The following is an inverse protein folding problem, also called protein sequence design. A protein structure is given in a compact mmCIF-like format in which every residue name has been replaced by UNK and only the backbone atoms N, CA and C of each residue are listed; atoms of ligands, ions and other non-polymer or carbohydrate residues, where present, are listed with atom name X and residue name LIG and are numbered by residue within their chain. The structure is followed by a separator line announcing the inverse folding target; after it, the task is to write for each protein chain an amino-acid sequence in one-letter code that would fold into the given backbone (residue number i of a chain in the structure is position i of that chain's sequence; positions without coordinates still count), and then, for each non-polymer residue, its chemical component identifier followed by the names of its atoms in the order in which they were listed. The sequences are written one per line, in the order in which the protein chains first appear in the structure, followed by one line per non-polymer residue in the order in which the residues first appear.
data_IF_789821642737
#
_entry.id   IF_789821642737
#
_cell.length_a   1.000
_cell.length_b   1.000
_cell.length_c   1.000
_cell.angle_alpha   90.00
_cell.angle_beta   90.00
_cell.angle_gamma   90.00
#
_symmetry.space_group_name_H-M   'P 1'
#
loop_
_entity.id
_entity.type
_entity.pdbx_description
1 polymer ?
#
# COMPACT_ATOMS: atom_id res chain seq x y z
N UNK A 1 -2.62 5.36 19.01
CA UNK A 1 -1.58 4.10 18.87
C UNK A 1 -0.92 3.31 19.79
N UNK A 2 -1.54 2.10 19.73
CA UNK A 2 -1.29 0.84 20.65
C UNK A 2 -0.28 0.07 19.64
N UNK A 3 0.39 -0.59 20.89
CA UNK A 3 0.86 -1.59 20.27
C UNK A 3 0.59 -3.25 19.71
N UNK A 4 -0.34 -3.07 19.11
CA UNK A 4 -1.35 -4.28 18.59
C UNK A 4 -1.19 -2.88 17.05
N UNK A 5 -0.87 -1.88 16.95
CA UNK A 5 -0.51 -1.29 15.56
C UNK A 5 1.29 -1.18 15.26
N UNK A 6 1.88 -1.75 15.68
CA UNK A 6 3.22 -1.62 15.26
C UNK A 6 3.28 -3.30 15.24
N UNK A 7 4.31 -3.89 14.67
CA UNK A 7 4.91 -5.07 14.46
C UNK A 7 6.53 -4.82 14.28
N UNK A 8 7.64 -5.29 14.93
CA UNK A 8 8.63 -5.65 14.73
C UNK A 8 9.09 -4.39 15.24
N UNK A 9 10.58 -4.07 15.45
CA UNK A 9 11.23 -2.96 16.58
C UNK A 9 10.94 -2.73 17.77
N UNK A 10 11.32 -1.41 18.46
CA UNK A 10 11.20 -1.35 19.40
C UNK A 10 9.42 -1.42 20.08
N UNK A 11 8.99 -1.68 21.50
CA UNK A 11 7.82 -1.54 21.93
C UNK A 11 7.21 -0.10 21.60
N UNK A 12 6.10 0.07 21.48
CA UNK A 12 5.57 1.78 21.83
C UNK A 12 4.93 2.43 23.26
N UNK A 13 6.32 3.63 23.20
CA UNK A 13 5.89 3.83 24.87
C UNK A 13 4.52 4.74 24.75
N UNK A 14 4.39 4.98 25.93
CA UNK A 14 3.02 5.60 26.50
C UNK A 14 3.35 7.19 25.93
N UNK A 15 4.37 7.72 26.56
CA UNK A 15 5.30 9.10 25.51
C UNK A 15 5.27 9.38 24.42
N UNK A 16 5.32 8.71 23.67
CA UNK A 16 5.25 8.64 22.01
C UNK A 16 4.09 8.69 21.76
N UNK A 17 3.10 8.92 22.39
CA UNK A 17 1.33 8.47 21.91
C UNK A 17 0.52 9.21 22.57
N UNK A 18 1.26 9.83 24.17
CA UNK A 18 0.10 10.64 24.87
C UNK A 18 0.15 11.87 24.05
N UNK A 19 0.34 12.69 23.62
CA UNK A 19 -0.08 14.19 22.50
C UNK A 19 -1.03 13.48 21.76
N UNK A 20 -0.59 12.70 20.52
CA UNK A 20 -1.54 12.35 19.39
C UNK A 20 -3.21 11.92 20.19
N UNK A 21 -3.14 10.81 21.65
CA UNK A 21 -4.08 10.72 22.41
C UNK A 21 -4.87 11.97 22.94
N UNK A 22 -4.08 12.91 23.64
CA UNK A 22 -4.60 13.95 23.98
C UNK A 22 -5.75 14.98 22.93
N UNK A 23 -5.09 14.99 21.80
CA UNK A 23 -5.64 15.41 20.69
C UNK A 23 -6.67 14.74 20.17
N UNK A 24 -7.08 13.30 20.24
CA UNK A 24 -8.16 12.95 19.77
C UNK A 24 -9.02 13.29 21.01
N UNK A 25 -9.10 12.79 21.70
CA UNK A 25 -9.48 13.19 23.45
C UNK A 25 -10.50 14.55 22.86
N UNK A 26 -9.13 15.22 23.39
CA UNK A 26 -9.77 16.88 23.16
C UNK A 26 -10.85 17.23 22.03
N UNK A 27 -10.84 16.85 20.59
CA UNK A 27 -11.54 17.21 19.43
C UNK A 27 -12.65 16.27 19.19
N UNK A 28 -12.99 15.23 20.52
CA UNK A 28 -13.97 14.11 20.53
C UNK A 28 -13.83 13.73 18.50
N UNK A 29 -12.48 13.02 18.40
CA UNK A 29 -12.76 12.26 17.09
C UNK A 29 -12.36 10.66 17.93
N UNK A 30 -13.21 9.93 16.70
CA UNK A 30 -13.61 8.55 16.94
C UNK A 30 -12.46 7.96 15.44
N UNK A 31 -11.45 6.77 15.80
CA UNK A 31 -11.11 6.32 14.30
C UNK A 31 -12.79 5.17 13.58
N UNK A 32 -12.76 5.41 12.40
CA UNK A 32 -13.66 5.17 11.92
C UNK A 32 -13.35 3.71 11.24
N UNK A 33 -12.15 3.22 11.90
CA UNK A 33 -11.87 1.63 11.40
C UNK A 33 -11.57 1.77 10.00
N UNK A 34 -11.32 0.36 9.64
CA UNK A 34 -10.76 0.27 8.05
C UNK A 34 -11.10 -1.32 7.63
N UNK A 35 -10.67 -1.17 6.73
CA UNK A 35 -10.65 -2.38 5.70
C UNK A 35 -9.28 -2.55 4.86
N UNK A 36 -9.04 -4.45 5.17
CA UNK A 36 -8.03 -4.14 4.70
C UNK A 36 -6.85 -4.65 4.97
N UNK A 37 -5.58 -4.00 5.09
CA UNK A 37 -3.88 -4.64 5.82
C UNK A 37 -3.76 -3.98 6.80
N UNK A 38 -3.70 -4.26 7.74
CA UNK A 38 -3.75 -3.71 9.37
C UNK A 38 -2.76 -2.40 9.20
N UNK A 39 -1.40 -2.33 8.63
CA UNK A 39 -0.33 -1.42 8.60
C UNK A 39 -0.03 -0.98 7.82
N UNK A 40 -0.08 0.79 7.60
CA UNK A 40 -0.20 1.82 6.51
C UNK A 40 1.25 2.02 6.13
N UNK A 41 2.29 1.63 7.27
CA UNK A 41 3.53 1.49 6.81
C UNK A 41 4.78 0.93 6.72
N UNK A 42 5.50 0.88 6.01
CA UNK A 42 6.24 0.02 6.66
C UNK A 42 7.90 0.41 6.07
N UNK A 43 8.81 -0.06 7.01
CA UNK A 43 10.44 -0.02 6.82
C UNK A 43 10.97 -0.56 5.32
N UNK A 44 10.01 -1.28 4.57
CA UNK A 44 10.51 -1.75 3.05
C UNK A 44 11.45 -3.19 3.41
N UNK A 45 12.23 -3.23 4.69
CA UNK A 45 13.10 -4.40 5.32
C UNK A 45 11.98 -5.61 4.76
N UNK A 46 12.95 -7.23 4.89
CA UNK A 46 12.29 -8.29 4.85
C UNK A 46 13.02 -8.93 6.20
N UNK A 47 12.00 -10.10 6.32
CA UNK A 47 12.12 -11.09 7.41
C UNK A 47 12.03 -10.54 8.93
N UNK A 48 13.21 -10.91 9.64
CA UNK A 48 12.74 -10.44 11.15
C UNK A 48 13.32 -8.71 11.55
N UNK A 49 13.55 -8.28 10.21
CA UNK A 49 13.85 -6.65 10.30
C UNK A 49 12.72 -5.94 10.15
N UNK A 50 11.62 -6.46 9.38
CA UNK A 50 10.39 -6.05 8.69
C UNK A 50 9.98 -5.27 9.96
N UNK A 51 9.15 -3.74 10.05
CA UNK A 51 8.82 -3.21 10.74
C UNK A 51 7.54 -2.48 10.04
N UNK A 52 6.52 -2.59 10.59
CA UNK A 52 4.96 -1.99 10.15
C UNK A 52 4.60 -1.40 11.20
N UNK A 53 3.97 0.20 10.50
CA UNK A 53 3.03 0.71 11.46
C UNK A 53 1.83 1.05 10.92
N UNK A 54 0.78 1.59 11.70
CA UNK A 54 -0.34 2.12 11.06
C UNK A 54 -0.19 3.52 11.92
N UNK A 55 0.18 4.43 11.08
CA UNK A 55 0.71 5.62 11.11
C UNK A 55 -0.62 6.79 10.34
N UNK A 56 -1.26 6.68 9.32
CA UNK A 56 -2.09 7.03 8.88
C UNK A 56 -3.75 6.62 8.78
N UNK A 57 -4.65 7.28 9.26
CA UNK A 57 -5.78 7.07 9.78
C UNK A 57 -6.87 7.94 9.15
N UNK A 58 -7.92 7.64 8.91
CA UNK A 58 -9.48 8.42 8.88
C UNK A 58 -10.35 8.47 10.35
N UNK A 59 -10.17 9.54 10.61
CA UNK A 59 -11.00 10.36 12.37
C UNK A 59 -11.95 11.33 11.71
N UNK A 60 -12.71 11.35 12.45
CA UNK A 60 -13.98 11.42 12.35
C UNK A 60 -14.67 11.94 13.79
N UNK A 61 -15.89 13.37 13.41
CA UNK A 61 -16.51 13.66 14.69
C UNK A 61 -17.66 12.30 14.86
N UNK A 62 -18.83 12.39 16.07
CA UNK A 62 -19.59 11.04 16.01
C UNK A 62 -20.54 12.25 15.22
N UNK A 63 -21.01 13.57 15.12
CA UNK A 63 -21.74 14.39 14.09
C UNK A 63 -21.11 13.47 12.71
N UNK A 64 -19.95 13.92 12.41
CA UNK A 64 -19.52 13.63 11.23
C UNK A 64 -20.15 12.23 10.67
N UNK A 65 -20.11 11.21 11.80
CA UNK A 65 -20.48 9.96 11.38
C UNK A 65 -21.74 9.03 11.26
N UNK A 66 -22.98 10.49 11.48
CA UNK A 66 -24.03 10.23 11.84
C UNK A 66 -24.72 10.55 10.42
N UNK A 67 -23.73 12.06 10.08
CA UNK A 67 -24.08 12.49 8.40
C UNK A 67 -23.51 11.21 7.56
N UNK A 68 -22.99 10.51 7.29
CA UNK A 68 -22.25 9.60 6.93
C UNK A 68 -22.14 7.86 7.35
N UNK A 69 -23.19 7.70 7.77
CA UNK A 69 -23.31 6.27 8.64
C UNK A 69 -22.87 5.18 7.41
N UNK A 70 -22.77 5.55 6.58
CA UNK A 70 -22.03 4.24 5.03
C UNK A 70 -20.80 4.03 4.87
N UNK A 71 -20.32 5.41 5.25
CA UNK A 71 -18.63 5.19 5.54
C UNK A 71 -17.76 4.32 5.78
N UNK A 72 -16.62 4.06 4.53
CA UNK A 72 -16.02 2.79 4.65
C UNK A 72 -14.94 3.10 4.21
N UNK A 73 -13.71 2.63 5.39
CA UNK A 73 -12.24 3.24 4.69
C UNK A 73 -11.75 1.93 4.33
N UNK A 74 -10.40 2.03 3.53
CA UNK A 74 -10.41 1.19 2.65
C UNK A 74 -8.48 1.28 3.19
N UNK A 75 -7.69 0.41 3.21
CA UNK A 75 -6.39 0.25 3.27
C UNK A 75 -5.88 -0.39 1.75
N UNK A 76 -5.74 0.80 0.89
CA UNK A 76 -5.24 0.07 -0.61
C UNK A 76 -3.76 -0.47 -0.72
N UNK A 77 -3.28 -1.27 -1.63
CA UNK A 77 -2.21 -1.67 -1.14
C UNK A 77 -1.10 -1.40 -2.33
N UNK A 78 -0.46 -0.61 -1.27
CA UNK A 78 1.52 -0.18 -2.06
C UNK A 78 1.99 -0.92 -2.75
N UNK A 79 2.42 -0.02 -3.55
CA UNK A 79 3.38 -0.80 -4.56
C UNK A 79 5.04 0.02 -4.54
N UNK A 80 5.07 0.97 -4.85
CA UNK A 80 6.37 1.53 -4.37
C UNK A 80 6.67 2.40 -3.22
N UNK A 81 5.56 2.79 -2.62
CA UNK A 81 5.44 3.78 -1.52
C UNK A 81 6.05 2.76 0.36
N UNK A 82 6.39 3.36 0.74
CA UNK A 82 7.05 3.00 1.90
C UNK A 82 5.42 3.11 2.91
N UNK A 83 3.64 3.88 2.31
CA UNK A 83 2.82 4.25 2.54
C UNK A 83 1.92 3.61 1.68
N UNK A 84 0.61 2.97 2.35
CA UNK A 84 -0.52 2.42 1.52
C UNK A 84 -1.43 3.06 1.48
N UNK A 85 -2.41 3.57 0.70
CA UNK A 85 -3.27 5.18 0.18
C UNK A 85 -4.22 4.59 0.95
N UNK A 86 -4.88 5.45 2.01
CA UNK A 86 -6.44 5.45 2.74
C UNK A 86 -7.46 5.85 1.71
N UNK A 87 -8.39 4.97 1.18
CA UNK A 87 -9.61 5.59 0.61
C UNK A 87 -10.37 6.00 1.66
N UNK A 88 -11.20 7.11 1.76
CA UNK A 88 -12.73 7.20 2.90
C UNK A 88 -13.89 7.13 1.43
N UNK A 89 -14.85 6.23 1.34
CA UNK A 89 -16.12 6.42 0.48
C UNK A 89 -16.82 6.43 1.60
N UNK A 90 -17.36 7.41 1.36
CA UNK A 90 -18.68 8.19 2.30
C UNK A 90 -19.96 7.68 1.76
N UNK A 91 -19.68 7.00 0.88
CA UNK A 91 -21.29 6.60 0.30
C UNK A 91 -21.74 5.38 0.58
N UNK A 92 -20.56 4.09 0.85
CA UNK A 92 -20.69 3.11 0.86
C UNK A 92 -20.69 2.11 -0.51
N UNK A 93 -20.73 2.91 -1.02
CA UNK A 93 -21.53 2.26 -2.77
C UNK A 93 -19.94 1.30 -3.43
N UNK A 94 -19.55 0.60 -2.52
CA UNK A 94 -18.66 -0.71 -3.19
C UNK A 94 -18.99 -0.89 -4.79
N UNK A 95 -20.07 -0.35 -4.91
CA UNK A 95 -20.49 -1.02 -6.11
C UNK A 95 -20.72 -0.03 -7.68
N UNK A 96 -21.10 0.87 -7.50
CA UNK A 96 -20.94 1.87 -8.15
C UNK A 96 -19.76 2.46 -8.61
N UNK A 97 -18.58 1.37 -8.78
CA UNK A 97 -17.90 2.17 -10.65
C UNK A 97 -18.17 3.46 -11.06
N UNK A 98 -18.34 4.33 -10.73
CA UNK A 98 -18.83 5.56 -11.41
C UNK A 98 -17.32 5.31 -12.27
N UNK A 99 -18.45 4.54 -13.77
CA UNK A 99 -17.64 4.77 -14.88
C UNK A 99 -16.85 5.72 -14.84
N UNK A 100 -15.61 6.06 -14.46
CA UNK A 100 -14.65 6.79 -14.26
C UNK A 100 -13.87 7.12 -16.26
N UNK A 101 -14.77 7.94 -16.73
CA UNK A 101 -14.59 8.05 -17.74
C UNK A 101 -13.48 8.28 -18.36
N UNK A 102 -12.52 7.36 -19.24
CA UNK A 102 -11.29 6.93 -18.87
C UNK A 102 -10.73 8.31 -19.11
N UNK A 103 -9.82 8.52 -18.09
CA UNK A 103 -9.28 9.75 -17.68
C UNK A 103 -7.81 9.16 -18.61
N UNK A 104 -7.44 9.41 -19.44
CA UNK A 104 -5.83 9.43 -20.00
C UNK A 104 -5.11 8.85 -18.77
N UNK A 105 -4.79 7.87 -18.40
CA UNK A 105 -3.77 7.34 -17.72
C UNK A 105 -2.18 7.07 -18.87
N UNK A 106 -1.54 7.72 -17.84
CA UNK A 106 -0.28 7.53 -18.82
C UNK A 106 0.65 5.84 -17.81
N UNK A 107 1.30 5.14 -18.86
CA UNK A 107 1.58 4.00 -18.04
C UNK A 107 3.14 3.91 -18.22
N UNK A 108 3.77 3.55 -17.00
CA UNK A 108 4.75 3.80 -16.95
C UNK A 108 6.02 2.51 -17.98
N UNK A 109 5.21 1.93 -18.32
CA UNK A 109 6.15 0.48 -19.21
C UNK A 109 5.93 1.03 -20.76
N UNK A 110 5.53 2.39 -20.85
CA UNK A 110 5.59 2.92 -22.30
C UNK A 110 6.16 3.91 -22.63
N UNK A 111 7.34 3.84 -21.70
CA UNK A 111 8.92 4.94 -21.60
C UNK A 111 9.44 3.34 -21.85
N UNK A 112 9.36 2.22 -22.02
CA UNK A 112 10.13 1.39 -22.54
C UNK A 112 10.19 0.89 -24.11
N UNK A 113 9.10 1.84 -24.44
CA UNK A 113 9.16 1.73 -25.88
C UNK A 113 9.76 2.83 -26.73
N UNK A 114 10.76 3.06 -27.90
CA UNK A 114 11.50 4.11 -28.14
C UNK A 114 10.36 4.90 -28.99
N UNK A 115 9.47 4.37 -29.22
CA UNK A 115 8.30 4.86 -29.89
C UNK A 115 7.12 5.69 -29.23
N UNK A 116 6.50 5.53 -27.92
CA UNK A 116 6.68 7.03 -27.16
C UNK A 116 7.07 7.75 -26.89
N UNK A 117 8.80 8.19 -27.41
CA UNK A 117 9.14 9.56 -27.29
C UNK A 117 9.35 10.02 -28.57
N UNK A 118 8.96 9.19 -29.53
CA UNK A 118 8.43 9.35 -31.25
C UNK A 118 7.18 10.23 -30.93
N UNK A 119 6.24 9.83 -30.24
CA UNK A 119 4.95 10.14 -30.01
C UNK A 119 4.44 11.56 -29.45
N UNK A 120 5.35 11.63 -28.64
CA UNK A 120 5.25 12.65 -27.67
C UNK A 120 5.96 14.18 -28.84
N UNK A 121 7.35 13.99 -29.02
CA UNK A 121 7.74 14.74 -30.52
C UNK A 121 7.27 15.04 -31.40
N UNK A 122 6.54 14.10 -32.30
CA UNK A 122 5.57 14.37 -33.01
C UNK A 122 4.09 15.27 -32.59
N UNK A 123 3.75 14.74 -31.76
CA UNK A 123 2.52 15.61 -30.90
C UNK A 123 3.15 17.10 -30.61
N UNK A 124 4.43 17.84 -30.21
CA UNK A 124 4.83 18.75 -29.85
C UNK A 124 5.22 19.40 -30.78
N UNK A 125 5.61 19.33 -31.52
CA UNK A 125 6.17 19.99 -32.97
C UNK A 125 4.80 20.55 -33.59
N UNK A 126 3.86 20.23 -33.51
CA UNK A 126 3.01 20.87 -34.24
C UNK A 126 2.25 22.58 -33.49
N UNK A 127 2.84 23.43 -33.95
CA UNK A 127 3.26 24.74 -33.32
C UNK A 127 2.20 25.87 -34.47
N UNK A 128 1.48 26.19 -33.45
CA UNK A 128 0.50 27.61 -32.99
C UNK A 128 -0.55 26.80 -32.28
N UNK A 129 -0.57 25.76 -31.69
CA UNK A 129 -1.72 25.49 -30.30
C UNK A 129 -1.31 25.48 -29.21
N UNK A 130 -2.45 26.40 -27.77
CA UNK A 130 -1.77 26.26 -26.92
C UNK A 130 -1.78 25.36 -26.19
N UNK A 131 -0.64 25.41 -25.19
CA UNK A 131 -0.27 23.97 -24.31
C UNK A 131 -1.63 23.30 -23.50
N UNK A 132 -2.35 23.39 -23.46
CA UNK A 132 -3.53 22.40 -23.40
C UNK A 132 -4.01 21.49 -24.30
N UNK A 133 -4.29 22.45 -25.65
CA UNK A 133 -4.57 21.35 -26.58
C UNK A 133 -3.27 20.67 -26.76
N UNK A 134 -2.02 20.54 -26.99
CA UNK A 134 -0.95 19.75 -27.11
C UNK A 134 -0.64 18.68 -26.24
N UNK A 135 -1.11 19.15 -25.04
CA UNK A 135 -1.33 18.53 -23.91
C UNK A 135 -2.83 17.01 -24.47
N UNK A 136 -3.48 17.51 -24.76
CA UNK A 136 -4.61 16.96 -24.68
C UNK A 136 -4.53 15.46 -25.86
N UNK A 137 -4.09 16.12 -27.11
CA UNK A 137 -3.44 15.22 -28.78
C UNK A 137 -2.46 14.75 -28.13
N UNK A 138 -1.57 14.81 -27.37
CA UNK A 138 -0.43 13.96 -27.26
C UNK A 138 -0.99 12.77 -26.60
N UNK A 139 -1.39 13.22 -25.01
CA UNK A 139 -2.71 12.21 -24.54
C UNK A 139 -3.34 11.18 -25.54
N UNK A 140 -4.34 11.49 -25.79
CA UNK A 140 -5.13 10.78 -27.32
C UNK A 140 -4.23 10.01 -28.20
N UNK A 141 -3.02 10.42 -28.76
CA UNK A 141 -2.50 9.76 -29.48
C UNK A 141 -1.51 9.02 -28.53
N UNK A 142 -1.18 9.17 -27.42
CA UNK A 142 -0.67 8.06 -26.97
C UNK A 142 -1.06 7.18 -25.69
N UNK A 143 -2.43 7.62 -25.87
CA UNK A 143 -3.65 6.34 -25.68
C UNK A 143 -4.02 5.36 -26.48
N UNK A 144 -4.21 5.69 -27.64
CA UNK A 144 -4.34 4.71 -28.91
C UNK A 144 -3.41 3.96 -28.93
N UNK A 145 -2.30 4.22 -29.48
CA UNK A 145 -0.75 4.00 -29.47
C UNK A 145 -1.06 2.68 -28.23
N UNK A 146 -0.92 3.03 -27.10
CA UNK A 146 -0.71 2.17 -25.83
C UNK A 146 -1.33 0.98 -25.92
N UNK A 147 -3.35 1.25 -26.13
CA UNK A 147 -4.14 0.41 -26.14
C UNK A 147 -3.64 -0.54 -27.89
N UNK A 148 -3.18 -0.05 -28.67
CA UNK A 148 -2.62 -0.51 -29.72
C UNK A 148 -1.78 -1.80 -29.34
N UNK A 149 -0.71 -1.25 -28.75
CA UNK A 149 0.60 -1.63 -28.83
C UNK A 149 0.81 -3.10 -27.37
N UNK A 150 0.21 -2.62 -26.17
CA UNK A 150 0.31 -3.09 -25.01
C UNK A 150 -1.15 -3.48 -24.32
N UNK A 151 -2.39 -3.12 -24.83
CA UNK A 151 -3.78 -3.66 -24.94
C UNK A 151 -3.82 -3.44 -23.37
N UNK A 152 -4.77 -4.20 -22.63
CA UNK A 152 -5.00 -3.59 -21.27
C UNK A 152 -4.11 -4.13 -20.26
N UNK A 153 -3.26 -3.56 -20.01
CA UNK A 153 -2.20 -4.23 -19.13
C UNK A 153 -2.70 -4.24 -17.77
N UNK A 154 -4.08 -3.61 -17.24
CA UNK A 154 -4.58 -3.88 -16.32
C UNK A 154 -4.82 -5.16 -15.65
N UNK A 155 -5.82 -5.56 -17.22
CA UNK A 155 -6.41 -7.38 -16.96
C UNK A 155 -5.28 -8.02 -17.11
N UNK A 156 -3.53 -7.68 -17.62
CA UNK A 156 -2.62 -8.65 -17.70
C UNK A 156 -2.26 -8.74 -16.52
N UNK A 157 -2.07 -7.40 -15.86
CA UNK A 157 -1.51 -7.83 -14.42
C UNK A 157 -2.34 -8.01 -13.29
N UNK A 158 -3.86 -8.34 -13.33
CA UNK A 158 -4.96 -9.11 -12.71
C UNK A 158 -4.33 -10.64 -13.23
N UNK A 159 -4.46 -10.77 -13.90
CA UNK A 159 -4.28 -12.18 -14.47
C UNK A 159 -3.38 -12.79 -14.19
N UNK A 160 -2.25 -12.19 -13.79
CA UNK A 160 -0.78 -12.75 -13.51
C UNK A 160 -0.72 -12.81 -11.82
N UNK A 161 -1.38 -11.64 -11.25
CA UNK A 161 -1.37 -11.86 -9.97
C UNK A 161 -2.33 -13.08 -9.73
N UNK A 162 -3.76 -13.51 -10.13
CA UNK A 162 -4.44 -14.75 -9.86
C UNK A 162 -3.26 -16.19 -10.10
N UNK A 163 -2.53 -16.21 -10.78
CA UNK A 163 -1.30 -17.53 -11.64
C UNK A 163 -0.84 -17.23 -10.38
N UNK A 164 0.41 -15.93 -9.91
CA UNK A 164 0.87 -16.31 -8.90
C UNK A 164 0.47 -16.55 -7.47
N UNK A 165 -1.08 -16.04 -7.03
CA UNK A 165 -1.86 -16.43 -5.96
C UNK A 165 -1.82 -18.10 -5.95
N UNK A 166 -2.07 -19.15 -7.31
CA UNK A 166 -2.42 -20.28 -7.38
C UNK A 166 -1.14 -20.83 -6.77
N UNK A 167 -0.44 -20.54 -7.61
CA UNK A 167 1.43 -21.13 -7.51
C UNK A 167 1.46 -21.12 -6.14
N UNK A 168 1.41 -20.16 -5.06
CA UNK A 168 1.78 -19.93 -3.83
C UNK A 168 0.12 -20.90 -3.04
N UNK A 169 -0.73 -21.26 -3.33
CA UNK A 169 -1.25 -22.01 -2.99
C UNK A 169 -1.50 -23.36 -3.14
N UNK A 170 -1.07 -23.62 -4.12
CA UNK A 170 -0.40 -25.43 -4.08
C UNK A 170 1.02 -25.65 -3.64
N UNK A 171 2.08 -24.67 -3.77
CA UNK A 171 3.54 -24.94 -2.93
C UNK A 171 3.08 -24.80 -1.76
N UNK A 172 2.22 -24.25 -0.73
CA UNK A 172 1.98 -24.57 0.46
C UNK A 172 1.01 -26.09 0.69
N UNK A 173 0.28 -25.84 -0.11
CA UNK A 173 -0.50 -27.77 -0.26
C UNK A 173 0.74 -28.69 -0.17
N UNK A 174 1.19 -28.89 -0.89
CA UNK A 174 2.59 -29.31 -1.37
C UNK A 174 3.25 -29.40 0.17
N UNK A 175 3.81 -28.79 0.80
CA UNK A 175 4.64 -28.32 1.61
C UNK A 175 4.14 -28.84 2.66
N UNK A 176 2.56 -29.26 2.96
CA UNK A 176 2.23 -29.72 4.35
C UNK A 176 2.00 -31.47 4.03
N UNK A 177 1.78 -31.86 2.76
CA UNK A 177 1.88 -32.78 2.11
C UNK A 177 3.52 -33.66 2.54
N UNK A 178 4.69 -32.77 2.28
CA UNK A 178 5.93 -33.40 2.30
C UNK A 178 6.34 -33.38 4.15
N UNK A 179 5.73 -32.54 5.06
CA UNK A 179 5.51 -32.37 6.14
C UNK A 179 4.84 -33.60 6.92
N UNK A 180 3.95 -34.47 6.58
CA UNK A 180 3.12 -35.07 6.97
C UNK A 180 3.49 -36.52 7.02
N UNK A 181 4.78 -36.60 5.44
CA UNK A 181 5.31 -37.72 5.30
C UNK A 181 6.80 -37.92 6.21
N UNK A 182 7.48 -36.60 6.46
CA UNK A 182 8.58 -36.86 7.05
C UNK A 182 7.82 -36.87 8.86
N UNK A 183 6.81 -36.47 9.39
CA UNK A 183 6.04 -36.75 10.51
C UNK A 183 5.68 -37.82 11.02
N UNK A 184 5.30 -38.84 9.94
CA UNK A 184 5.24 -40.89 10.13
C UNK A 184 6.35 -41.04 10.37
N UNK A 185 7.24 -41.00 9.64
CA UNK A 185 8.60 -41.51 9.39
C UNK A 185 9.49 -41.59 11.00
N UNK A 186 9.43 -40.33 11.60
CA UNK A 186 9.87 -39.67 12.60
C UNK A 186 9.41 -40.52 14.14
N UNK A 187 7.81 -41.46 13.85
CA UNK A 187 7.27 -41.53 14.87
C UNK A 187 7.47 -43.06 15.13
N UNK A 188 8.43 -43.67 14.43
CA UNK A 188 8.70 -45.23 14.83
C UNK A 188 10.04 -45.37 15.67
N UNK A 189 10.53 -44.55 16.31
CA UNK A 189 11.59 -44.53 17.05
C UNK A 189 11.94 -43.49 17.67
N UNK A 190 11.02 -43.14 19.19
CA UNK A 190 11.93 -41.89 19.98
C UNK A 190 11.26 -42.76 21.79
N UNK A 191 11.87 -43.55 22.40
CA UNK A 191 12.03 -43.70 23.85
C UNK A 191 12.79 -42.40 24.42
N UNK A 192 12.23 -41.92 25.05
CA UNK A 192 13.36 -40.96 25.50
C UNK A 192 14.16 -41.40 27.07
N UNK A 193 15.55 -40.40 27.31
CA UNK A 193 15.78 -40.47 28.41
C UNK A 193 16.35 -38.54 28.50
N UNK A 194 16.10 -38.62 30.00
CA UNK A 194 15.83 -37.33 30.79
C UNK A 194 17.53 -36.23 30.40
N UNK A 195 17.34 -35.36 31.24
CA UNK A 195 18.01 -34.12 31.73
C UNK A 195 19.64 -34.04 31.07
N UNK A 196 19.89 -33.33 30.79
CA UNK A 196 21.18 -32.13 31.09
C UNK A 196 21.15 -30.71 30.33
N UNK A 197 21.15 -29.87 31.44
CA UNK A 197 21.75 -28.49 31.45
C UNK A 197 23.00 -28.03 30.74
N UNK A 198 23.59 -27.37 29.69
CA UNK A 198 24.33 -26.41 29.60
C UNK A 198 24.75 -25.59 28.30
N UNK A 199 25.14 -24.37 29.34
CA UNK A 199 25.37 -23.21 28.12
C UNK A 199 26.96 -23.24 27.54
N UNK A 200 26.73 -22.64 26.27
CA UNK A 200 28.02 -21.70 25.64
C UNK A 200 27.90 -20.69 24.60
N UNK A 201 28.70 -19.88 24.74
CA UNK A 201 28.71 -18.65 23.93
C UNK A 201 29.20 -18.70 22.31
N UNK A 202 28.61 -17.63 21.29
CA UNK A 202 29.21 -16.67 20.77
C UNK A 202 30.31 -17.47 19.66
N UNK A 203 30.15 -17.22 18.44
CA UNK A 203 30.78 -16.04 17.38
C UNK A 203 30.22 -16.07 16.40
N UNK A 204 30.61 -14.71 15.96
CA UNK A 204 30.84 -13.83 14.72
C UNK A 204 31.12 -14.93 13.10
N UNK A 205 30.95 -14.12 12.07
CA UNK A 205 31.51 -13.90 11.08
C UNK A 205 30.75 -13.53 9.37
N UNK A 206 30.16 -12.36 9.40
CA UNK A 206 30.70 -11.51 8.49
C UNK A 206 30.44 -11.62 6.95
N UNK A 207 30.01 -10.84 6.28
CA UNK A 207 30.06 -10.72 4.87
C UNK A 207 29.46 -9.12 4.46
N UNK A 208 30.44 -8.60 3.77
CA UNK A 208 30.70 -7.88 3.76
C UNK A 208 30.07 -6.88 2.16
N UNK A 209 29.23 -5.62 1.51
CA UNK A 209 30.21 -5.13 0.64
C UNK A 209 29.42 -5.11 -0.92
N UNK A 210 29.52 -4.63 -1.46
CA UNK A 210 28.61 -3.10 -1.86
C UNK A 210 27.97 -2.65 -3.30
N UNK A 211 26.94 -1.45 -3.04
CA UNK A 211 26.66 -0.93 -4.20
C UNK A 211 25.46 -0.13 -3.69
N UNK A 212 26.06 1.46 -3.69
CA UNK A 212 25.16 2.50 -4.22
C UNK A 212 23.89 2.80 -4.80
N UNK A 213 22.74 3.39 -4.39
CA UNK A 213 22.89 4.80 -3.77
C UNK A 213 21.79 5.09 -5.49
N UNK A 214 20.03 5.85 -4.82
CA UNK A 214 19.88 6.77 -5.57
C UNK A 214 18.75 7.59 -4.75
N UNK A 215 18.91 8.49 -3.37
CA UNK A 215 17.84 9.32 -2.72
C UNK A 215 17.24 10.11 -3.98
N UNK A 216 15.92 10.15 -3.84
CA UNK A 216 14.91 11.37 -4.69
C UNK A 216 14.29 11.81 -3.61
N UNK A 217 14.28 12.54 -3.30
CA UNK A 217 13.69 13.85 -1.84
C UNK A 217 12.60 14.43 -1.93
N UNK A 218 11.55 14.50 -0.80
CA UNK A 218 10.82 14.68 -0.39
C UNK A 218 10.14 15.72 -1.04
N UNK A 219 8.70 15.46 -1.12
CA UNK A 219 7.87 16.20 -2.17
C UNK A 219 6.75 16.48 -0.62
N UNK A 220 6.21 17.95 -0.23
CA UNK A 220 5.47 18.32 0.98
C UNK A 220 4.08 17.44 0.39
N UNK A 221 3.29 17.23 1.44
CA UNK A 221 1.88 16.92 1.35
C UNK A 221 1.23 17.34 2.22
N UNK A 222 0.63 18.74 2.19
CA UNK A 222 -0.13 19.66 2.71
C UNK A 222 -1.29 18.56 3.50
N UNK A 223 -1.22 19.24 5.25
CA UNK A 223 -2.70 18.66 5.44
C UNK A 223 -3.51 19.43 5.16
N UNK A 224 -4.84 18.94 4.58
CA UNK A 224 -6.21 19.92 4.45
C UNK A 224 -6.94 18.95 5.53
N UNK A 225 -7.03 20.32 6.69
CA UNK A 225 -7.97 20.13 7.48
C UNK A 225 -9.41 20.89 6.38
N UNK A 226 -10.10 20.31 6.24
CA UNK A 226 -11.50 20.80 5.71
C UNK A 226 -12.38 21.11 6.62
N UNK A 227 -12.29 22.34 7.11
CA UNK A 227 -13.18 23.48 7.75
C UNK A 227 -15.04 23.11 7.29
N UNK A 228 -15.56 22.86 7.89
CA UNK A 228 -16.63 22.97 7.72
C UNK A 228 -17.57 24.20 7.54
N UNK A 229 -18.78 25.01 6.89
CA UNK A 229 -18.83 26.31 7.21
C UNK A 229 -19.87 26.32 8.26
N UNK A 230 -19.29 27.69 8.91
CA UNK A 230 -20.09 27.68 10.26
C UNK A 230 -21.35 28.44 9.74
N UNK A 231 -23.05 28.17 10.14
CA UNK A 231 -24.05 28.79 9.80
C UNK A 231 -24.01 30.66 10.07
N UNK A 232 -24.60 30.96 8.72
CA UNK A 232 -24.91 32.24 8.48
C UNK A 232 -26.17 32.96 9.37
N UNK A 233 -26.22 33.15 10.59
CA UNK A 233 -27.60 33.63 10.90
C UNK A 233 -27.54 34.94 10.48
N UNK A 234 -28.47 35.22 9.73
CA UNK A 234 -29.36 36.64 9.65
C UNK A 234 -30.62 36.78 9.94
N UNK A 235 -30.41 38.01 10.88
CA UNK A 235 -31.87 39.05 11.69
C UNK A 235 -32.25 39.79 10.17
#
# INVERSE_FOLDING_TARGET
MGQHEKQGGNPVTFSQVEGFREAIQTNDLLDLGFVGHSFTWTNGKGGESNIQERLDRAMATMTWKESYPKTVVQHLNRYKSDHSPILVDMEGDQGRRRKISHRYRFEECWLRDENCEKIVKKAWERSDQQVYMKLRQCGEKLYKWGEENFGDITKKIRLEGKRKKERKGKERRGGTVRREGRRKERAVHAEPPCEERESRASSSLAWSSPFVSRRVAASHVQLAAVASPSEARTE
#
